data_IF_665843901994
#
_entry.id   IF_665843901994
#
_cell.length_a   1.000
_cell.length_b   1.000
_cell.length_c   1.000
_cell.angle_alpha   90.00
_cell.angle_beta   90.00
_cell.angle_gamma   90.00
#
_symmetry.space_group_name_H-M   'P 1'
#
loop_
_entity.id
_entity.type
_entity.pdbx_description
1 polymer ?
#
# COMPACT_ATOMS: atom_id res chain seq x y z
N UNK A 1 -1.71 27.33 11.79
CA UNK A 1 -1.91 27.25 10.88
C UNK A 1 -0.86 25.87 10.54
N UNK A 2 0.74 25.80 10.97
CA UNK A 2 1.30 24.95 10.65
C UNK A 2 1.00 23.22 11.26
N UNK A 3 0.18 23.86 12.10
CA UNK A 3 -0.16 22.13 12.99
C UNK A 3 -1.47 21.70 12.54
N UNK A 4 -2.17 22.47 11.96
CA UNK A 4 -3.46 21.65 10.60
C UNK A 4 -3.31 21.30 9.45
N UNK A 5 -1.66 21.76 9.12
CA UNK A 5 -0.94 20.97 7.55
C UNK A 5 -0.20 19.86 8.55
N UNK A 6 0.10 19.43 9.77
CA UNK A 6 0.83 18.62 9.80
C UNK A 6 0.01 17.56 9.81
N UNK A 7 -0.87 17.77 11.04
CA UNK A 7 -1.88 16.93 11.36
C UNK A 7 -2.72 16.32 9.91
N UNK A 8 -2.86 17.33 9.37
CA UNK A 8 -3.86 16.84 7.54
C UNK A 8 -2.68 15.59 6.78
N UNK A 9 -1.47 16.07 6.97
CA UNK A 9 -0.39 15.33 5.86
C UNK A 9 0.00 14.00 7.05
N UNK A 10 -0.49 14.02 8.58
CA UNK A 10 -0.20 12.28 8.96
C UNK A 10 -1.54 11.52 8.65
N UNK A 11 -2.64 12.37 9.25
CA UNK A 11 -4.07 11.59 8.62
C UNK A 11 -4.03 10.95 7.06
N UNK A 12 -2.97 12.11 6.26
CA UNK A 12 -3.73 11.80 5.04
C UNK A 12 -2.46 10.31 4.41
N UNK A 13 -1.14 10.36 5.06
CA UNK A 13 0.03 9.08 5.13
C UNK A 13 -1.19 7.72 5.51
N UNK A 14 -1.58 7.91 6.29
CA UNK A 14 -2.61 6.77 7.34
C UNK A 14 -3.49 6.15 5.99
N UNK A 15 -3.88 7.43 5.59
CA UNK A 15 -5.33 6.80 4.41
C UNK A 15 -4.42 6.76 3.27
N UNK A 16 -3.34 6.95 3.44
CA UNK A 16 -2.40 6.33 1.74
C UNK A 16 -2.35 4.35 2.30
N UNK A 17 -1.51 4.72 3.08
CA UNK A 17 -1.55 3.58 3.57
C UNK A 17 -2.85 2.34 3.92
N UNK A 18 -3.78 2.55 4.25
CA UNK A 18 -5.06 2.02 4.26
C UNK A 18 -5.39 1.47 2.80
N UNK A 19 -5.64 2.26 2.12
CA UNK A 19 -5.32 2.38 0.54
C UNK A 19 -4.79 1.11 0.10
N UNK A 20 -3.37 1.71 0.22
CA UNK A 20 -2.33 0.86 -0.72
C UNK A 20 -2.84 -0.94 0.51
N UNK A 21 -3.24 -1.38 1.71
CA UNK A 21 -3.46 -2.29 2.15
C UNK A 21 -4.75 -2.81 1.50
N UNK A 22 -5.46 -2.23 1.54
CA UNK A 22 -7.07 -2.53 0.78
C UNK A 22 -6.90 -3.42 -0.30
N UNK A 23 -5.99 -2.11 -1.60
CA UNK A 23 -5.88 -2.69 -2.63
C UNK A 23 -4.69 -4.40 -2.97
N UNK A 24 -3.79 -3.97 -2.00
CA UNK A 24 -3.80 -5.51 -2.06
C UNK A 24 -4.70 -6.31 -1.41
N UNK A 25 -5.23 -6.41 -0.57
CA UNK A 25 -6.18 -7.44 0.08
C UNK A 25 -7.04 -7.76 -1.15
N UNK A 26 -8.06 -6.75 -1.73
CA UNK A 26 -8.73 -6.61 -2.70
C UNK A 26 -8.28 -7.61 -4.12
N UNK A 27 -6.89 -7.19 -4.71
CA UNK A 27 -6.33 -8.14 -5.31
C UNK A 27 -5.80 -9.89 -5.15
N UNK A 28 -5.51 -9.47 -4.30
CA UNK A 28 -5.36 -11.35 -3.18
C UNK A 28 -6.43 -11.62 -3.07
N UNK A 29 -7.85 -11.62 -3.08
CA UNK A 29 -8.65 -12.20 -2.99
C UNK A 29 -9.22 -12.36 -4.43
N UNK A 30 -8.90 -11.97 -5.54
CA UNK A 30 -9.11 -11.59 -7.05
C UNK A 30 -8.90 -12.68 -7.54
N UNK A 31 -7.53 -13.12 -6.77
CA UNK A 31 -5.90 -13.91 -7.21
C UNK A 31 -6.59 -15.11 -6.80
N UNK A 32 -7.19 -15.37 -5.64
CA UNK A 32 -7.05 -16.51 -4.76
C UNK A 32 -8.59 -17.08 -5.32
N UNK A 33 -9.56 -16.45 -6.38
CA UNK A 33 -10.82 -17.53 -7.14
C UNK A 33 -10.88 -16.98 -8.15
N UNK A 34 -9.51 -16.70 -8.90
CA UNK A 34 -9.03 -16.72 -10.44
C UNK A 34 -8.56 -17.99 -10.92
N UNK A 35 -9.60 -18.84 -11.46
CA UNK A 35 -9.59 -20.02 -12.00
C UNK A 35 -8.26 -20.12 -12.98
N UNK A 36 -7.65 -21.40 -12.95
CA UNK A 36 -7.02 -21.74 -13.77
C UNK A 36 -7.04 -22.96 -14.10
N UNK A 37 -7.18 -23.35 -15.45
CA UNK A 37 -7.14 -22.40 -16.99
C UNK A 37 -8.79 -21.46 -16.38
N UNK A 38 -8.31 -20.47 -17.08
CA UNK A 38 -9.66 -19.41 -17.23
C UNK A 38 -10.33 -19.31 -18.53
N UNK A 39 -11.13 -19.19 -19.02
CA UNK A 39 -11.57 -18.38 -20.23
C UNK A 39 -11.03 -17.06 -20.89
N UNK A 40 -10.80 -17.01 -22.15
CA UNK A 40 -10.14 -15.93 -22.24
C UNK A 40 -10.20 -14.09 -22.42
N UNK A 41 -11.86 -14.29 -22.16
CA UNK A 41 -12.45 -13.46 -21.39
C UNK A 41 -12.22 -12.65 -19.92
N UNK A 42 -11.86 -13.58 -19.34
CA UNK A 42 -11.91 -13.92 -17.64
C UNK A 42 -10.50 -13.36 -17.49
N UNK A 43 -9.67 -13.34 -18.23
CA UNK A 43 -8.19 -12.86 -18.47
C UNK A 43 -7.80 -12.04 -18.70
N UNK A 44 -8.86 -11.44 -20.06
CA UNK A 44 -8.69 -10.08 -20.27
C UNK A 44 -9.13 -8.97 -19.43
N UNK A 45 -10.19 -9.29 -18.64
CA UNK A 45 -10.64 -8.39 -17.47
C UNK A 45 -10.16 -8.71 -16.36
N UNK A 46 -9.26 -9.60 -15.65
CA UNK A 46 -8.35 -9.31 -15.03
C UNK A 46 -7.07 -8.51 -15.58
N UNK A 47 -6.59 -8.52 -16.34
CA UNK A 47 -5.62 -7.64 -16.61
C UNK A 47 -6.53 -6.15 -16.66
N UNK A 48 -7.40 -5.71 -16.98
CA UNK A 48 -8.02 -4.68 -16.70
C UNK A 48 -8.13 -4.20 -15.23
N UNK A 49 -8.37 -5.19 -14.43
CA UNK A 49 -8.70 -4.64 -13.08
C UNK A 49 -7.47 -4.60 -12.12
N UNK A 50 -6.29 -5.60 -12.82
CA UNK A 50 -5.28 -5.21 -12.15
C UNK A 50 -4.32 -4.24 -12.60
N UNK A 51 -4.65 -3.40 -13.79
CA UNK A 51 -4.08 -2.40 -14.68
C UNK A 51 -4.87 -1.38 -13.41
N UNK A 52 -6.08 -1.06 -13.06
CA UNK A 52 -6.53 0.00 -12.53
C UNK A 52 -6.25 -0.24 -10.83
N UNK A 53 -6.58 -1.06 -9.99
CA UNK A 53 -6.00 -1.48 -9.00
C UNK A 53 -4.59 -1.33 -9.19
N UNK A 54 -3.69 -1.56 -9.55
CA UNK A 54 -2.01 -1.44 -9.67
C UNK A 54 -1.89 0.32 -10.26
N UNK A 55 -2.47 0.93 -10.66
CA UNK A 55 -2.56 2.30 -10.38
C UNK A 55 -2.82 3.05 -9.16
N UNK A 56 -4.46 2.76 -8.64
CA UNK A 56 -4.44 3.01 -7.27
C UNK A 56 -3.30 2.79 -6.39
N UNK A 57 -3.16 1.63 -6.04
CA UNK A 57 -1.77 1.43 -5.23
C UNK A 57 -0.14 1.76 -5.77
N UNK A 58 0.00 2.35 -6.74
CA UNK A 58 0.81 3.22 -6.99
C UNK A 58 0.89 4.57 -6.48
N UNK A 59 -0.26 5.27 -6.80
CA UNK A 59 -0.49 6.58 -6.36
C UNK A 59 -0.23 6.69 -4.73
N UNK A 60 -1.24 5.63 -3.98
CA UNK A 60 -1.15 5.56 -2.36
C UNK A 60 0.27 5.45 -2.01
N UNK A 61 0.89 4.34 -2.42
CA UNK A 61 2.57 3.78 -2.23
C UNK A 61 3.30 5.57 -2.37
N UNK A 62 3.49 6.49 -3.51
CA UNK A 62 3.88 7.24 -3.72
C UNK A 62 3.32 8.44 -2.81
N UNK A 63 2.37 8.64 -2.47
CA UNK A 63 1.71 9.50 -1.50
C UNK A 63 2.43 8.98 -0.09
N UNK A 64 2.16 8.10 0.86
CA UNK A 64 2.79 7.24 2.08
C UNK A 64 4.35 8.06 1.68
N UNK A 65 4.81 7.86 0.68
CA UNK A 65 6.46 7.92 0.58
C UNK A 65 6.57 9.38 0.79
N UNK A 66 5.66 10.25 -0.27
CA UNK A 66 5.95 11.54 0.24
C UNK A 66 5.37 12.28 1.55
N UNK A 67 4.23 11.78 1.93
CA UNK A 67 3.69 12.39 3.77
C UNK A 67 4.63 11.63 4.75
N UNK A 68 5.55 10.73 4.39
CA UNK A 68 6.17 10.21 5.41
C UNK A 68 7.35 11.38 5.64
N UNK A 69 7.56 11.87 4.94
CA UNK A 69 9.02 12.57 5.03
C UNK A 69 8.74 13.90 5.79
N UNK A 70 7.66 14.83 5.87
CA UNK A 70 7.53 15.24 6.85
C UNK A 70 7.18 14.50 8.10
N UNK A 71 6.20 13.64 8.26
CA UNK A 71 6.06 12.86 9.69
C UNK A 71 7.51 12.67 10.23
N UNK A 72 8.26 12.01 9.47
CA UNK A 72 9.57 11.58 9.80
C UNK A 72 10.52 12.76 10.66
N UNK A 73 10.52 13.86 10.07
CA UNK A 73 11.05 15.09 10.48
C UNK A 73 10.58 15.65 11.75
N UNK A 74 9.23 15.67 11.75
CA UNK A 74 8.46 16.36 12.70
C UNK A 74 8.08 15.19 13.59
N UNK A 75 8.56 14.00 13.63
CA UNK A 75 8.53 12.89 14.57
C UNK A 75 9.17 13.30 16.28
N UNK A 76 10.51 13.63 16.00
CA UNK A 76 11.31 14.06 16.72
C UNK A 76 10.95 15.51 18.14
N UNK A 77 10.19 16.29 17.33
CA UNK A 77 9.80 17.40 17.54
C UNK A 77 8.53 17.22 18.59
N UNK A 78 7.31 16.30 18.39
CA UNK A 78 6.17 15.86 18.91
C UNK A 78 6.05 14.81 19.70
N UNK A 79 6.67 13.74 19.59
CA UNK A 79 6.53 12.71 20.33
C UNK A 79 7.76 11.71 21.43
N UNK A 80 8.61 12.93 21.10
CA UNK A 80 9.81 12.72 22.28
C UNK A 80 9.38 13.85 23.33
N UNK A 81 8.13 14.71 23.74
CA UNK A 81 7.60 14.88 24.60
C UNK A 81 7.28 14.46 25.97
N UNK A 82 8.79 14.74 27.01
CA UNK A 82 8.84 13.94 28.12
C UNK A 82 7.03 13.79 29.16
N UNK A 83 5.86 14.47 28.51
CA UNK A 83 4.59 13.95 28.88
C UNK A 83 3.95 12.96 28.59
N UNK A 84 4.41 12.07 27.43
CA UNK A 84 3.50 11.23 26.38
C UNK A 84 3.51 9.71 27.26
N UNK A 85 4.13 9.14 28.99
CA UNK A 85 4.00 8.70 29.09
C UNK A 85 4.72 7.03 28.52
N UNK A 86 5.49 6.73 29.58
CA UNK A 86 6.52 5.20 29.27
C UNK A 86 5.70 4.25 28.30
N UNK A 87 4.48 3.96 27.80
CA UNK A 87 4.42 3.34 26.55
C UNK A 87 4.23 3.83 25.32
N UNK A 88 4.19 5.47 25.43
CA UNK A 88 4.05 5.51 24.21
C UNK A 88 5.66 5.17 22.66
N UNK A 89 6.66 5.11 23.09
CA UNK A 89 7.93 4.84 22.59
C UNK A 89 7.05 3.13 22.13
N UNK A 90 7.59 2.36 23.00
CA UNK A 90 6.93 1.07 22.69
C UNK A 90 5.62 0.87 21.57
N UNK A 91 4.85 2.01 21.80
CA UNK A 91 3.38 1.65 20.67
C UNK A 91 3.76 2.06 19.46
N UNK A 92 4.85 3.40 19.19
CA UNK A 92 5.07 4.05 18.12
C UNK A 92 6.37 3.02 17.24
N UNK A 93 7.06 2.09 17.86
CA UNK A 93 7.74 0.93 17.46
C UNK A 93 6.86 0.11 16.79
N UNK A 94 6.13 -0.94 17.97
CA UNK A 94 5.28 -1.67 17.02
C UNK A 94 4.47 -1.16 15.97
N UNK A 95 3.91 -0.06 15.94
CA UNK A 95 3.17 0.38 14.66
C UNK A 95 3.94 0.41 13.61
N UNK A 96 5.30 0.75 13.52
CA UNK A 96 6.13 0.81 12.64
C UNK A 96 6.49 -0.54 12.00
N UNK A 97 6.64 -1.31 12.62
CA UNK A 97 7.26 -3.12 12.72
C UNK A 97 5.75 -3.65 11.68
N UNK A 98 4.76 -3.06 12.31
CA UNK A 98 3.29 -4.04 11.23
C UNK A 98 3.17 -3.05 10.34
N UNK A 99 3.33 -1.55 10.14
CA UNK A 99 3.39 -1.25 9.02
C UNK A 99 4.08 -1.41 7.82
N UNK A 100 5.39 -1.56 8.42
CA UNK A 100 6.56 -1.98 7.52
C UNK A 100 6.17 -3.39 6.93
N UNK A 101 6.15 -4.29 7.97
CA UNK A 101 5.57 -5.41 6.96
C UNK A 101 4.19 -5.84 6.53
N UNK A 102 3.33 -4.64 6.42
CA UNK A 102 2.37 -4.63 5.49
C UNK A 102 2.96 -4.08 4.29
N UNK A 103 3.92 -3.44 4.08
CA UNK A 103 4.51 -2.75 2.59
C UNK A 103 4.98 -3.64 2.03
N UNK A 104 6.22 -4.09 3.62
CA UNK A 104 6.83 -5.27 2.60
C UNK A 104 6.00 -6.69 1.92
N UNK A 105 4.96 -6.91 2.76
CA UNK A 105 4.51 -8.08 2.05
C UNK A 105 3.26 -7.91 0.83
N UNK A 106 2.92 -6.55 0.81
CA UNK A 106 2.06 -5.50 -0.31
C UNK A 106 2.88 -6.10 -1.64
N UNK A 107 4.32 -5.26 -1.52
CA UNK A 107 5.52 -5.11 -2.34
C UNK A 107 5.67 -6.90 -3.26
N UNK A 108 5.82 -7.65 -2.05
CA UNK A 108 6.48 -8.62 -2.71
C UNK A 108 5.41 -9.55 -3.24
N UNK A 109 3.93 -9.38 -2.94
CA UNK A 109 2.45 -9.70 -3.37
C UNK A 109 2.36 -9.30 -4.81
N UNK A 110 2.43 -7.84 -4.89
CA UNK A 110 2.35 -7.28 -6.20
C UNK A 110 3.94 -7.46 -7.47
N UNK A 111 4.74 -8.03 -7.00
CA UNK A 111 6.07 -8.49 -7.69
C UNK A 111 5.67 -9.84 -8.03
N UNK A 112 4.81 -10.92 -7.51
CA UNK A 112 4.74 -12.28 -7.45
C UNK A 112 3.38 -12.20 -9.37
N UNK A 113 1.86 -10.93 -8.30
CA UNK A 113 1.28 -11.24 -9.17
C UNK A 113 1.43 -10.51 -10.38
N UNK A 114 2.55 -9.46 -10.98
CA UNK A 114 3.17 -8.74 -11.59
C UNK A 114 3.26 -9.96 -12.51
N UNK A 115 3.87 -11.08 -12.44
CA UNK A 115 4.85 -12.16 -12.84
C UNK A 115 3.82 -12.70 -14.16
N UNK A 116 2.49 -13.24 -12.83
CA UNK A 116 1.88 -13.90 -13.88
C UNK A 116 0.80 -13.27 -15.00
N UNK A 117 0.48 -11.53 -14.52
CA UNK A 117 -0.20 -11.25 -15.54
C UNK A 117 0.78 -10.35 -16.66
N UNK A 118 2.21 -10.46 -17.04
CA UNK A 118 2.76 -10.15 -17.83
C UNK A 118 2.71 -11.67 -18.82
N UNK A 119 2.49 -12.73 -17.79
CA UNK A 119 2.13 -14.23 -18.84
C UNK A 119 1.32 -14.15 -19.48
N UNK A 120 -0.41 -13.76 -18.77
CA UNK A 120 -1.28 -13.22 -19.39
C UNK A 120 -1.05 -12.33 -20.55
N UNK A 121 -0.69 -11.47 -20.41
CA UNK A 121 -0.39 -10.23 -21.59
C UNK A 121 0.22 -10.99 -22.76
N UNK A 122 1.58 -11.97 -22.79
CA UNK A 122 2.35 -12.51 -23.50
C UNK A 122 1.28 -13.25 -24.23
N UNK A 123 0.49 -14.33 -23.33
CA UNK A 123 -0.91 -15.33 -24.18
C UNK A 123 -1.44 -14.42 -25.22
N UNK A 124 -1.57 -13.07 -24.78
CA UNK A 124 -3.18 -12.33 -25.45
C UNK A 124 -2.32 -11.48 -26.32
N UNK A 125 -0.63 -11.65 -27.04
CA UNK A 125 -0.45 -10.42 -27.28
C UNK A 125 -0.54 -9.05 -27.37
N UNK A 126 -0.42 -8.72 -25.84
CA UNK A 126 -0.81 -7.01 -25.28
C UNK A 126 0.83 -6.54 -24.89
N UNK A 127 1.30 -6.04 -25.80
CA UNK A 127 2.21 -5.72 -25.55
C UNK A 127 2.29 -4.36 -24.67
#
# INVERSE_FOLDING_TARGET
MRDAVIMTINYSHDMATALLAVSGLIMWAIYQRFPDPAAAELELYFITIYKTVTRLAKISFSWMVIAGVPRFYYFMEYDWSPMAGDLQVPTVIIMHIVMIFLVVMGILFWLRLGKRIRALKLKHNLG
#
